data_IF_051028657580
#
_entry.id   IF_051028657580
#
_cell.length_a   1.000
_cell.length_b   1.000
_cell.length_c   1.000
_cell.angle_alpha   90.00
_cell.angle_beta   90.00
_cell.angle_gamma   90.00
#
_symmetry.space_group_name_H-M   'P 1'
#
loop_
_entity.id
_entity.type
_entity.pdbx_description
1 polymer ?
#
# COMPACT_ATOMS: atom_id res chain seq x y z
N UNK A 1 8.67 5.96 11.29
CA UNK A 1 10.05 5.76 11.02
C UNK A 1 10.00 4.38 10.18
N UNK A 2 9.49 3.54 9.95
CA UNK A 2 9.39 2.15 9.69
C UNK A 2 9.33 2.19 7.95
N UNK A 3 8.26 2.66 7.82
CA UNK A 3 7.74 2.64 6.25
C UNK A 3 8.92 3.54 5.61
N UNK A 4 9.32 4.35 6.03
CA UNK A 4 10.32 5.72 5.27
C UNK A 4 11.29 4.83 4.56
N UNK A 5 11.98 4.32 5.44
CA UNK A 5 13.55 3.16 5.08
C UNK A 5 12.99 1.90 4.27
N UNK A 6 11.64 1.52 4.76
CA UNK A 6 11.44 0.26 3.66
C UNK A 6 11.75 0.09 2.71
N UNK A 7 12.39 -1.18 1.75
CA UNK A 7 12.26 -1.17 0.11
C UNK A 7 10.76 -2.13 0.27
N UNK A 8 10.27 -2.83 0.73
CA UNK A 8 9.41 -3.48 0.84
C UNK A 8 8.01 -3.71 2.26
N UNK A 9 6.89 -2.74 1.95
CA UNK A 9 5.87 -2.81 2.74
C UNK A 9 4.97 -3.55 2.47
N UNK A 10 4.66 -4.42 3.56
CA UNK A 10 3.16 -5.38 3.37
C UNK A 10 2.38 -4.82 4.62
N UNK A 11 1.17 -4.59 3.71
CA UNK A 11 -0.09 -4.92 4.50
C UNK A 11 -1.08 -5.72 4.86
N UNK A 12 -0.97 -6.50 6.15
CA UNK A 12 -1.83 -7.50 6.27
C UNK A 12 -2.48 -7.19 7.41
N UNK A 13 -3.35 -6.10 7.33
CA UNK A 13 -4.16 -6.02 8.48
C UNK A 13 -5.49 -6.91 7.77
N UNK A 14 -6.59 -7.45 8.98
CA UNK A 14 -7.23 -7.90 8.59
C UNK A 14 -8.17 -7.91 9.91
N UNK A 15 -9.56 -7.23 9.34
CA UNK A 15 -10.44 -7.02 10.32
C UNK A 15 -11.79 -7.32 9.91
N UNK A 16 -12.47 -8.78 10.90
CA UNK A 16 -13.45 -8.98 9.88
C UNK A 16 -14.71 -8.18 10.35
N UNK A 17 -15.54 -7.91 9.78
CA UNK A 17 -16.61 -7.51 9.58
C UNK A 17 -16.08 -5.68 9.57
N UNK A 18 -15.17 -5.33 9.23
CA UNK A 18 -15.18 -3.84 9.46
C UNK A 18 -14.25 -3.67 8.33
N UNK A 19 -13.75 -2.60 7.39
CA UNK A 19 -13.05 -1.64 6.82
C UNK A 19 -11.72 -1.21 7.76
N UNK A 20 -10.39 -1.85 7.21
CA UNK A 20 -9.34 -1.85 7.77
C UNK A 20 -8.81 -0.19 8.11
N UNK A 21 -8.31 0.23 9.33
CA UNK A 21 -8.05 1.79 8.99
C UNK A 21 -7.19 1.83 7.72
N UNK A 22 -6.92 3.01 7.67
CA UNK A 22 -5.65 3.36 6.61
C UNK A 22 -4.39 4.10 8.13
N UNK A 23 -3.72 3.30 7.81
CA UNK A 23 -2.35 2.52 8.78
C UNK A 23 -0.96 3.89 7.87
N UNK A 24 -1.42 3.81 7.03
CA UNK A 24 -0.13 4.17 6.17
C UNK A 24 -0.14 5.52 4.90
N UNK A 25 -0.54 6.47 5.88
CA UNK A 25 -0.55 7.73 5.15
C UNK A 25 -0.18 8.17 3.64
N UNK A 26 -0.60 8.97 2.62
CA UNK A 26 0.09 9.25 1.44
C UNK A 26 1.60 10.15 1.57
N UNK A 27 1.75 10.88 3.09
CA UNK A 27 2.42 11.37 3.04
C UNK A 27 3.83 10.58 3.51
N UNK A 28 3.34 9.22 4.28
CA UNK A 28 4.08 8.32 4.45
C UNK A 28 4.85 7.74 3.28
N UNK A 29 4.06 7.55 2.35
CA UNK A 29 4.35 6.85 0.92
C UNK A 29 5.31 7.72 0.13
N UNK A 30 5.09 9.13 0.46
CA UNK A 30 6.27 10.28 -0.36
C UNK A 30 7.61 10.35 0.41
N UNK A 31 7.95 9.66 0.96
CA UNK A 31 9.02 9.73 2.00
C UNK A 31 10.05 8.38 1.51
N UNK A 32 9.14 7.33 1.13
CA UNK A 32 9.92 5.95 0.26
C UNK A 32 10.89 6.50 -0.33
N UNK A 33 11.95 5.69 -0.27
CA UNK A 33 12.55 5.52 -1.63
C UNK A 33 12.04 5.34 -3.41
N UNK A 34 12.37 6.11 -4.14
CA UNK A 34 11.72 5.45 -5.61
C UNK A 34 11.83 4.33 -5.93
N UNK A 35 11.55 2.85 -6.24
CA UNK A 35 11.37 1.73 -6.54
C UNK A 35 11.17 0.94 -5.62
N UNK A 36 11.04 1.59 -3.88
CA UNK A 36 10.54 0.55 -3.09
C UNK A 36 8.63 -0.10 -3.52
N UNK A 37 8.66 -0.90 -2.58
CA UNK A 37 7.67 -1.74 -3.19
C UNK A 37 6.11 -2.00 -1.85
N UNK A 38 5.04 -1.63 -2.16
CA UNK A 38 3.72 -1.73 -1.35
C UNK A 38 3.17 -2.90 -1.97
N UNK A 39 2.52 -3.96 -0.86
CA UNK A 39 1.42 -5.06 -1.07
C UNK A 39 0.43 -4.96 -0.30
N UNK A 40 -0.45 -4.48 -0.54
CA UNK A 40 -1.50 -4.84 0.28
C UNK A 40 -2.73 -6.39 0.22
N UNK A 41 -2.46 -7.31 1.29
CA UNK A 41 -3.29 -8.68 1.24
C UNK A 41 -4.77 -8.51 1.20
N UNK A 42 -5.05 -7.26 2.13
CA UNK A 42 -6.87 -6.92 2.34
C UNK A 42 -7.24 -5.83 1.50
N UNK A 43 -6.68 -5.58 0.79
CA UNK A 43 -7.11 -4.63 -0.47
C UNK A 43 -8.67 -4.68 -0.45
N UNK A 44 -9.02 -5.45 -0.84
CA UNK A 44 -10.78 -6.11 -1.29
C UNK A 44 -11.61 -5.64 0.03
N UNK A 45 -10.84 -5.52 1.57
CA UNK A 45 -11.67 -4.58 2.16
C UNK A 45 -11.17 -3.34 2.88
N UNK A 46 -10.72 -2.52 1.50
CA UNK A 46 -10.66 -0.97 1.64
C UNK A 46 -8.42 -1.04 2.36
N UNK A 47 -8.04 -2.05 2.03
CA UNK A 47 -6.89 -2.13 2.53
C UNK A 47 -6.02 -0.39 3.36
N UNK A 48 -4.91 -0.95 3.78
CA UNK A 48 -4.36 0.25 5.31
C UNK A 48 -3.71 1.41 4.31
N UNK A 49 -2.96 1.45 2.84
CA UNK A 49 -2.55 2.43 2.61
C UNK A 49 -3.63 3.50 1.60
N UNK A 50 -3.43 4.82 2.33
CA UNK A 50 -4.11 5.85 1.66
C UNK A 50 -4.05 5.78 -0.28
N UNK A 51 -2.72 5.84 -0.48
CA UNK A 51 -2.73 6.08 -1.91
C UNK A 51 -2.88 4.90 -3.13
N UNK A 52 -3.39 3.90 -2.79
CA UNK A 52 -4.59 2.68 -3.27
C UNK A 52 -5.47 3.33 -3.85
N UNK A 53 -6.00 3.92 -5.07
CA UNK A 53 -7.30 4.31 -5.88
C UNK A 53 -7.85 3.22 -6.21
N UNK A 54 -7.13 2.45 -6.95
CA UNK A 54 -8.07 1.31 -7.64
C UNK A 54 -7.22 0.03 -7.34
N UNK A 55 -7.75 -1.37 -7.76
CA UNK A 55 -7.38 -2.85 -7.89
C UNK A 55 -6.77 -2.85 -8.72
N UNK A 56 -5.33 -3.53 -8.83
CA UNK A 56 -4.96 -4.64 -9.78
C UNK A 56 -5.39 -5.78 -9.90
N UNK A 57 -4.57 -6.31 -11.50
CA UNK A 57 -5.61 -7.82 -11.97
C UNK A 57 -4.41 -8.73 -12.32
N UNK A 58 -4.21 -9.74 -12.23
CA UNK A 58 -3.20 -10.70 -12.96
C UNK A 58 -2.12 -10.35 -14.12
N UNK A 59 -3.40 -9.53 -15.32
CA UNK A 59 -2.87 -9.23 -16.62
C UNK A 59 -2.15 -7.55 -16.67
N UNK A 60 -2.29 -7.00 -15.57
CA UNK A 60 -1.67 -5.90 -14.90
C UNK A 60 -2.18 -6.15 -13.30
N UNK A 61 -0.76 -6.42 -12.82
CA UNK A 61 -0.33 -6.44 -11.38
C UNK A 61 -0.02 -5.43 -10.58
N UNK A 62 0.43 -4.24 -11.09
CA UNK A 62 1.03 -3.15 -10.34
C UNK A 62 0.82 -2.00 -10.77
N UNK A 63 1.25 -1.01 -10.32
CA UNK A 63 1.28 0.48 -10.77
C UNK A 63 1.96 0.99 -9.90
N UNK A 64 2.51 2.33 -10.48
CA UNK A 64 3.35 3.17 -9.42
C UNK A 64 2.72 4.53 -9.16
N UNK A 65 3.24 4.90 -8.13
CA UNK A 65 2.65 6.74 -7.44
C UNK A 65 3.73 6.85 -6.40
N UNK A 66 4.04 8.08 -6.99
CA UNK A 66 5.14 9.12 -5.83
C UNK A 66 6.17 8.05 -6.18
N UNK A 67 6.36 7.54 -7.14
CA UNK A 67 7.79 6.71 -7.09
C UNK A 67 7.69 4.98 -6.30
N UNK A 68 6.75 4.68 -5.96
CA UNK A 68 6.85 3.13 -5.54
C UNK A 68 5.39 2.72 -5.85
N UNK A 69 6.40 1.39 -5.83
CA UNK A 69 5.20 0.37 -6.87
C UNK A 69 4.15 -0.01 -6.28
N UNK A 70 2.96 -0.62 -6.43
CA UNK A 70 2.05 -0.51 -5.32
C UNK A 70 1.45 -1.94 -6.56
#
# INVERSE_FOLDING_TARGET
QAVKDADLVIGAVLIPGAKAPKLVTEEMIKTMKPGSVVVDVAIDQGGIFETVDHITTHDNPTYEKHGVVH
#
